data_IF_702032212798
#
_entry.id   IF_702032212798
#
_cell.length_a   1.000
_cell.length_b   1.000
_cell.length_c   1.000
_cell.angle_alpha   90.00
_cell.angle_beta   90.00
_cell.angle_gamma   90.00
#
_symmetry.space_group_name_H-M   'P 1'
#
loop_
_entity.id
_entity.type
_entity.pdbx_description
1 polymer ?
#
# COMPACT_ATOMS: atom_id res chain seq x y z
N UNK A 1 26.56 13.38 -12.17
CA UNK A 1 26.06 12.90 -11.57
C UNK A 1 26.98 12.21 -9.94
N UNK A 2 25.68 13.06 -8.63
CA UNK A 2 26.25 12.74 -7.78
C UNK A 2 25.78 11.62 -6.96
N UNK A 3 26.68 10.58 -7.22
CA UNK A 3 26.75 9.20 -6.77
C UNK A 3 26.52 9.68 -5.18
N UNK A 4 25.40 9.39 -4.58
CA UNK A 4 24.78 8.98 -3.37
C UNK A 4 25.48 8.09 -2.87
N UNK A 5 25.99 8.14 -1.93
CA UNK A 5 26.49 6.96 -1.17
C UNK A 5 25.69 6.68 0.26
N UNK A 6 25.84 5.32 -0.13
CA UNK A 6 25.16 4.57 1.32
C UNK A 6 25.74 5.17 2.74
N UNK A 7 24.33 5.55 3.60
CA UNK A 7 24.56 5.90 4.57
C UNK A 7 24.84 5.50 6.31
N UNK A 8 24.43 4.33 5.79
CA UNK A 8 24.76 2.80 6.71
C UNK A 8 26.15 2.86 7.15
N UNK A 9 26.65 2.54 8.30
CA UNK A 9 28.21 1.68 8.57
C UNK A 9 28.12 0.52 8.78
N UNK A 10 28.67 0.13 8.15
CA UNK A 10 29.08 -1.58 8.14
C UNK A 10 29.62 -2.10 9.65
N UNK A 11 29.65 -3.43 9.54
CA UNK A 11 30.14 -4.14 10.93
C UNK A 11 31.29 -3.59 10.93
N UNK A 12 32.07 -3.27 10.13
CA UNK A 12 33.34 -3.11 10.60
C UNK A 12 33.81 -1.63 11.11
N UNK A 13 32.70 -0.88 10.75
CA UNK A 13 32.51 0.57 11.80
C UNK A 13 33.10 1.58 10.57
N UNK A 14 33.17 0.84 9.17
CA UNK A 14 33.86 2.04 7.92
C UNK A 14 32.18 2.43 7.48
N UNK A 15 32.29 3.71 6.91
CA UNK A 15 31.05 4.08 5.65
C UNK A 15 30.56 2.65 4.52
N UNK A 16 29.66 2.52 4.47
CA UNK A 16 29.46 2.08 3.68
C UNK A 16 29.98 2.91 2.01
N UNK A 17 30.49 2.09 1.23
CA UNK A 17 30.77 2.22 -0.32
C UNK A 17 29.87 2.07 -1.68
N UNK A 18 28.95 1.35 -1.17
CA UNK A 18 27.82 1.01 -1.99
C UNK A 18 26.63 2.07 -2.50
N UNK A 19 26.60 2.37 -3.38
CA UNK A 19 25.48 3.12 -3.87
C UNK A 19 24.58 3.30 -3.12
N UNK A 20 23.87 4.37 -2.72
CA UNK A 20 22.35 4.46 -2.18
C UNK A 20 21.42 4.15 -3.51
N UNK A 21 20.29 3.66 -3.00
CA UNK A 21 18.88 3.87 -3.12
C UNK A 21 18.81 5.13 -2.89
N UNK A 22 17.07 6.04 -3.46
CA UNK A 22 16.49 6.67 -3.39
C UNK A 22 16.32 7.07 -1.53
N UNK A 23 16.10 5.61 -0.89
CA UNK A 23 16.23 6.08 0.52
C UNK A 23 17.70 6.34 1.01
N UNK A 24 18.75 6.27 0.72
CA UNK A 24 19.74 6.87 1.09
C UNK A 24 20.75 5.74 1.49
N UNK A 25 19.88 4.45 1.54
CA UNK A 25 20.67 3.26 2.29
C UNK A 25 20.80 2.15 0.70
N UNK A 26 21.94 1.64 0.51
CA UNK A 26 22.28 0.47 -0.09
C UNK A 26 21.05 -0.79 -0.01
N UNK A 27 21.01 -1.93 -1.03
CA UNK A 27 20.26 -2.76 -1.09
C UNK A 27 20.28 -4.01 0.11
N UNK A 28 21.59 -3.55 0.78
CA UNK A 28 21.75 -4.32 1.84
C UNK A 28 21.14 -4.29 3.26
N UNK A 29 21.64 -2.48 3.32
CA UNK A 29 21.60 -2.01 4.67
C UNK A 29 19.91 -1.29 4.58
N UNK A 30 19.04 -1.46 3.50
CA UNK A 30 17.72 -0.67 3.42
C UNK A 30 16.47 -2.13 3.68
N UNK A 31 15.88 -1.74 4.39
CA UNK A 31 14.76 -2.67 4.91
C UNK A 31 13.89 -2.95 4.45
N UNK A 32 13.32 -1.71 3.52
CA UNK A 32 12.24 -1.82 2.79
C UNK A 32 12.28 -2.66 1.63
N UNK A 33 13.64 -3.18 1.23
CA UNK A 33 14.09 -3.98 -0.24
C UNK A 33 13.97 -5.76 0.35
N UNK A 34 14.07 -5.54 1.77
CA UNK A 34 13.64 -6.50 2.23
C UNK A 34 12.80 -7.81 2.24
N UNK A 35 12.78 -9.24 2.33
CA UNK A 35 11.43 -10.08 1.92
C UNK A 35 10.60 -9.50 3.92
N UNK A 36 9.63 -8.71 3.55
CA UNK A 36 8.74 -8.70 4.55
C UNK A 36 8.51 -9.84 5.32
N UNK A 37 8.46 -11.17 4.96
CA UNK A 37 8.47 -12.04 5.89
C UNK A 37 9.04 -12.28 6.75
N UNK A 38 7.87 -12.49 8.09
CA UNK A 38 9.38 -13.46 8.97
C UNK A 38 9.08 -14.33 9.41
N UNK A 39 10.49 -14.89 9.68
CA UNK A 39 10.76 -16.55 9.67
C UNK A 39 10.27 -16.98 10.78
N UNK A 40 10.92 -18.43 11.18
CA UNK A 40 9.52 -19.54 12.48
C UNK A 40 10.29 -18.63 13.61
N UNK A 41 11.44 -17.97 13.84
CA UNK A 41 11.86 -16.54 14.94
C UNK A 41 11.13 -15.42 15.38
N UNK A 42 10.28 -15.25 14.47
CA UNK A 42 9.74 -14.05 14.24
C UNK A 42 10.81 -12.74 14.05
N UNK A 43 11.73 -13.19 13.55
CA UNK A 43 12.92 -11.90 12.44
C UNK A 43 12.27 -11.81 11.22
N UNK A 44 12.64 -11.02 11.06
CA UNK A 44 12.66 -10.48 9.26
C UNK A 44 13.27 -10.94 8.73
N UNK A 45 12.76 -11.75 7.37
CA UNK A 45 14.10 -11.95 6.46
C UNK A 45 15.24 -11.11 5.94
N UNK A 46 16.08 -11.54 5.62
CA UNK A 46 17.30 -10.66 5.37
C UNK A 46 17.41 -10.47 4.03
N UNK A 47 16.56 -11.73 3.03
CA UNK A 47 16.77 -11.68 1.70
C UNK A 47 16.11 -10.08 0.83
N UNK A 48 17.37 -9.67 -0.27
CA UNK A 48 16.81 -8.47 -0.54
C UNK A 48 15.95 -8.91 -1.64
N UNK A 49 14.34 -8.60 -1.68
CA UNK A 49 14.05 -8.24 -3.10
C UNK A 49 13.20 -7.73 -3.92
N UNK A 50 13.49 -6.44 -3.26
CA UNK A 50 12.70 -5.40 -3.47
C UNK A 50 11.19 -5.10 -3.01
N UNK A 51 11.06 -5.61 -1.36
CA UNK A 51 10.06 -5.77 -0.94
C UNK A 51 9.17 -6.51 -0.95
N UNK A 52 9.10 -7.49 -1.82
CA UNK A 52 7.85 -8.53 -1.53
C UNK A 52 8.78 -10.12 -0.60
N UNK A 53 7.54 -10.94 -0.81
CA UNK A 53 8.57 -12.34 -0.27
C UNK A 53 9.27 -12.94 -1.15
N UNK A 54 10.48 -13.32 -1.07
CA UNK A 54 11.50 -14.15 -1.75
C UNK A 54 11.00 -15.71 -2.09
N UNK A 55 11.86 -16.12 -2.55
CA UNK A 55 11.40 -17.64 -3.00
C UNK A 55 11.49 -18.89 -1.98
N UNK A 56 12.03 -18.43 -0.53
CA UNK A 56 12.35 -19.24 0.58
C UNK A 56 10.57 -19.50 1.10
N UNK A 57 9.88 -18.21 0.56
CA UNK A 57 8.56 -17.76 0.96
C UNK A 57 7.48 -17.67 0.29
N UNK A 58 7.76 -18.32 -0.64
CA UNK A 58 7.05 -18.28 -2.42
C UNK A 58 5.36 -18.52 -2.13
N UNK A 59 5.48 -19.14 -1.25
CA UNK A 59 4.07 -19.98 -1.02
C UNK A 59 3.39 -18.80 0.16
N UNK A 60 3.65 -17.92 0.36
CA UNK A 60 3.16 -16.67 1.04
C UNK A 60 2.64 -15.51 0.51
N UNK A 61 3.61 -15.46 -0.82
CA UNK A 61 3.38 -14.97 -2.09
C UNK A 61 1.96 -15.30 -2.72
N UNK A 62 2.22 -16.67 -3.02
CA UNK A 62 0.89 -17.67 -3.81
C UNK A 62 -0.41 -17.19 -2.81
N UNK A 63 0.15 -17.48 -1.38
CA UNK A 63 -1.49 -16.94 -0.43
C UNK A 63 -2.13 -15.78 -0.50
N UNK A 64 -1.03 -14.51 -0.94
CA UNK A 64 -1.70 -13.31 -0.85
C UNK A 64 -2.29 -12.79 -2.22
N UNK A 65 -1.50 -13.47 -3.57
CA UNK A 65 -2.40 -13.29 -4.90
C UNK A 65 -3.55 -14.20 -4.34
N UNK A 66 -3.74 -15.60 -3.52
CA UNK A 66 -5.16 -16.04 -3.63
C UNK A 66 -6.21 -15.30 -2.79
N UNK A 67 -5.66 -15.04 -1.69
CA UNK A 67 -6.38 -13.85 -1.11
C UNK A 67 -7.16 -12.84 -1.62
N UNK A 68 -5.80 -11.99 -2.43
CA UNK A 68 -6.45 -10.75 -3.08
C UNK A 68 -7.07 -11.21 -4.40
N UNK A 69 -7.30 -12.40 -4.83
CA UNK A 69 -8.35 -12.92 -5.98
C UNK A 69 -9.68 -13.57 -5.62
N UNK A 70 -9.33 -13.60 -4.13
CA UNK A 70 -10.86 -13.94 -3.41
C UNK A 70 -11.34 -12.63 -3.22
N UNK A 71 -10.69 -11.60 -2.91
CA UNK A 71 -11.41 -10.33 -2.82
C UNK A 71 -11.73 -9.98 -3.82
N UNK A 72 -11.31 -9.78 -4.61
CA UNK A 72 -11.43 -9.72 -6.30
C UNK A 72 -12.93 -10.07 -6.65
N UNK A 73 -12.53 -11.38 -6.64
CA UNK A 73 -13.99 -12.76 -6.79
C UNK A 73 -15.23 -11.97 -5.97
N UNK A 74 -15.33 -11.26 -4.78
CA UNK A 74 -15.93 -10.99 -3.72
C UNK A 74 -16.74 -9.91 -4.25
N UNK A 75 -15.78 -9.10 -4.40
CA UNK A 75 -16.22 -7.48 -4.88
C UNK A 75 -17.02 -7.52 -6.50
N UNK A 76 -16.52 -8.59 -7.01
CA UNK A 76 -17.39 -8.42 -8.79
C UNK A 76 -18.46 -9.59 -8.15
N UNK A 77 -18.43 -10.32 -7.47
CA UNK A 77 -19.75 -11.00 -6.99
C UNK A 77 -20.88 -10.25 -6.44
N UNK A 78 -20.41 -8.66 -5.36
CA UNK A 78 -21.07 -8.01 -4.59
C UNK A 78 -21.80 -7.02 -5.75
N UNK A 79 -21.54 -7.34 -7.01
CA UNK A 79 -22.24 -6.30 -7.96
C UNK A 79 -21.44 -5.26 -8.78
N UNK A 80 -20.39 -4.85 -9.87
CA UNK A 80 -20.21 -3.89 -10.33
C UNK A 80 -21.50 -2.55 -10.08
N UNK A 81 -21.25 -1.97 -9.02
CA UNK A 81 -21.84 -0.38 -8.80
C UNK A 81 -22.08 0.01 -10.16
N UNK A 82 -22.98 0.47 -10.77
CA UNK A 82 -23.14 1.23 -12.10
C UNK A 82 -22.79 2.52 -12.21
N UNK A 83 -21.48 2.92 -11.67
CA UNK A 83 -20.95 4.18 -11.40
C UNK A 83 -20.33 4.73 -12.25
N UNK A 84 -20.23 3.66 -13.34
CA UNK A 84 -19.86 4.27 -14.87
C UNK A 84 -21.25 4.14 -15.78
N UNK A 85 -22.58 3.73 -15.69
CA UNK A 85 -23.07 4.60 -16.53
C UNK A 85 -23.22 6.13 -16.88
N UNK A 86 -22.67 5.98 -18.09
CA UNK A 86 -23.22 7.33 -18.52
C UNK A 86 -23.98 7.63 -19.03
N UNK A 87 -24.51 9.00 -18.17
CA UNK A 87 -26.20 9.74 -18.46
C UNK A 87 -26.05 9.84 -19.61
N UNK A 88 -26.91 9.28 -20.49
CA UNK A 88 -27.79 10.15 -21.48
C UNK A 88 -28.47 10.36 -20.72
N UNK A 89 -28.73 11.76 -20.72
CA UNK A 89 -29.84 12.56 -20.08
C UNK A 89 -30.98 12.20 -20.93
N UNK A 90 -31.95 12.27 -19.27
CA UNK A 90 -33.24 12.94 -19.89
C UNK A 90 -34.16 13.37 -18.26
N UNK A 91 -33.69 14.33 -17.70
CA UNK A 91 -34.92 14.37 -16.40
C UNK A 91 -36.51 14.79 -17.32
N UNK A 92 -37.48 14.94 -16.27
CA UNK A 92 -37.96 15.22 -14.73
C UNK A 92 -38.53 14.84 -13.93
N UNK A 93 -38.24 14.51 -12.70
CA UNK A 93 -39.89 15.26 -12.29
C UNK A 93 -39.14 14.55 -10.37
N UNK A 94 -39.99 16.11 -9.41
CA UNK A 94 -39.43 15.83 -7.98
C UNK A 94 -40.50 15.14 -7.53
N UNK A 95 -39.71 14.63 -5.95
CA UNK A 95 -40.63 14.69 -5.02
C UNK A 95 -39.96 14.63 -3.51
N UNK A 96 -39.25 15.44 -2.80
CA UNK A 96 -39.25 15.90 -1.15
C UNK A 96 -38.53 14.09 0.00
N UNK A 97 -37.88 14.31 0.18
CA UNK A 97 -37.34 14.33 1.84
C UNK A 97 -36.39 14.73 2.03
N UNK A 98 -36.53 16.24 3.14
CA UNK A 98 -35.25 16.91 3.47
C UNK A 98 -35.04 16.66 4.94
N UNK A 99 -34.95 15.30 5.54
CA UNK A 99 -34.29 15.49 6.86
C UNK A 99 -32.99 13.93 7.18
N UNK A 100 -32.52 13.73 5.37
CA UNK A 100 -31.07 12.93 5.72
C UNK A 100 -29.88 13.60 5.30
N UNK A 101 -30.20 14.63 5.43
CA UNK A 101 -28.77 15.46 4.16
C UNK A 101 -28.01 16.00 5.18
N UNK A 102 -28.19 16.31 6.58
CA UNK A 102 -27.35 16.93 7.87
C UNK A 102 -26.84 16.05 8.03
N UNK A 103 -27.24 15.10 8.35
CA UNK A 103 -26.07 13.77 9.60
C UNK A 103 -24.59 13.02 8.20
N UNK A 104 -25.03 13.45 7.31
CA UNK A 104 -23.72 13.03 6.11
C UNK A 104 -23.01 13.98 5.59
N UNK A 105 -23.67 15.35 6.25
CA UNK A 105 -22.28 16.24 5.94
C UNK A 105 -21.81 16.56 6.87
N UNK A 106 -21.27 15.82 8.36
CA UNK A 106 -20.95 16.23 9.28
C UNK A 106 -19.87 15.34 9.55
N UNK A 107 -19.70 14.15 8.58
CA UNK A 107 -18.64 13.17 8.50
C UNK A 107 -17.61 13.27 7.36
N UNK A 108 -18.19 14.26 6.53
CA UNK A 108 -16.94 14.05 5.56
C UNK A 108 -15.84 15.59 5.89
N UNK A 109 -16.54 16.66 6.41
CA UNK A 109 -15.27 17.19 7.44
C UNK A 109 -14.74 16.64 8.61
N UNK A 110 -15.23 15.73 8.71
CA UNK A 110 -14.29 15.10 10.16
C UNK A 110 -13.18 14.17 9.28
N UNK A 111 -13.53 13.39 8.49
CA UNK A 111 -12.42 12.76 7.52
C UNK A 111 -10.99 13.26 6.60
N UNK A 112 -11.87 15.09 6.37
CA UNK A 112 -10.73 15.76 5.72
C UNK A 112 -9.88 16.19 6.79
N UNK A 113 -10.24 16.19 8.12
CA UNK A 113 -9.51 16.62 9.43
C UNK A 113 -8.17 16.08 9.94
N UNK A 114 -8.28 14.84 9.57
CA UNK A 114 -7.54 13.57 10.22
C UNK A 114 -6.50 13.58 8.98
N UNK A 115 -6.06 13.97 7.73
CA UNK A 115 -5.26 13.80 6.56
C UNK A 115 -4.01 14.91 6.76
N UNK A 116 -4.43 15.84 7.65
CA UNK A 116 -3.83 17.06 7.23
C UNK A 116 -2.75 17.65 8.67
N UNK A 117 -2.33 16.70 9.63
CA UNK A 117 -1.55 17.20 10.12
C UNK A 117 -0.56 15.81 10.72
N UNK A 118 0.32 15.70 9.99
CA UNK A 118 1.82 16.60 10.71
C UNK A 118 2.42 15.92 11.34
#
# INVERSE_FOLDING_TARGET
MIMNQCRATTKQGGRCQIEARPSGLCHTHDPVVRCRVLNAKGKPCAIATGGGPCDRHGGQRQASVEAALEWVTLYESAGADPLFAVEKGSSPAEVATTEELVRTRLSLAFVARTINLG
#
